data_IF_251214378133
#
_entry.id   IF_251214378133
#
_cell.length_a   1.000
_cell.length_b   1.000
_cell.length_c   1.000
_cell.angle_alpha   90.00
_cell.angle_beta   90.00
_cell.angle_gamma   90.00
#
_symmetry.space_group_name_H-M   'P 1'
#
loop_
_entity.id
_entity.type
_entity.pdbx_description
1 polymer ?
#
# COMPACT_ATOMS: atom_id res chain seq x y z
N UNK A 1 5.92 -5.94 5.86
CA UNK A 1 6.77 -5.10 6.05
C UNK A 1 5.81 -4.05 6.49
N UNK A 2 6.51 -2.85 6.62
CA UNK A 2 5.19 -1.32 6.69
C UNK A 2 5.83 -0.42 5.68
N UNK A 3 4.81 0.09 5.60
CA UNK A 3 5.65 1.57 4.44
C UNK A 3 4.32 2.74 5.71
N UNK A 4 5.01 3.88 5.84
CA UNK A 4 4.88 4.45 6.76
C UNK A 4 4.48 6.44 5.84
N UNK A 5 3.56 6.95 5.87
CA UNK A 5 3.07 7.99 5.10
C UNK A 5 2.05 9.01 5.44
N UNK A 6 2.23 10.13 5.16
CA UNK A 6 1.11 10.88 4.84
C UNK A 6 0.24 10.67 4.03
N UNK A 7 -1.13 10.34 4.60
CA UNK A 7 -2.51 10.06 3.91
C UNK A 7 -3.57 10.37 4.51
N UNK A 8 -4.50 11.61 3.60
CA UNK A 8 -5.47 11.91 4.06
C UNK A 8 -5.99 12.74 4.97
N UNK A 9 -5.95 12.86 6.50
CA UNK A 9 -6.18 13.14 7.52
C UNK A 9 -4.55 12.91 8.56
N UNK A 10 -3.81 12.59 8.28
CA UNK A 10 -1.74 12.41 9.08
C UNK A 10 -1.47 11.19 8.67
N UNK A 11 -0.21 11.15 9.35
CA UNK A 11 0.13 9.65 9.20
C UNK A 11 -0.40 8.76 9.14
N UNK A 12 -0.23 7.54 8.58
CA UNK A 12 -0.85 6.19 8.47
C UNK A 12 0.28 5.48 8.22
N UNK A 13 0.25 4.25 8.22
CA UNK A 13 0.94 3.03 8.64
C UNK A 13 0.25 2.08 7.86
N UNK A 14 0.56 1.75 6.82
CA UNK A 14 0.19 0.34 5.70
C UNK A 14 1.17 -0.95 5.59
N UNK A 15 0.40 -2.14 5.65
CA UNK A 15 1.19 -3.21 5.78
C UNK A 15 0.06 -4.16 5.24
N UNK A 16 0.82 -5.15 4.24
CA UNK A 16 -0.03 -6.37 3.37
C UNK A 16 0.12 -6.93 4.69
N UNK A 17 -0.27 -7.48 5.62
CA UNK A 17 0.03 -9.19 5.97
C UNK A 17 -0.29 -10.29 5.48
N UNK A 18 -0.48 -11.31 6.06
CA UNK A 18 -1.10 -12.70 5.33
C UNK A 18 -2.39 -12.69 4.90
N UNK A 19 -2.90 -12.23 6.25
CA UNK A 19 -4.24 -11.88 6.69
C UNK A 19 -4.78 -11.28 5.15
N UNK A 20 -4.23 -9.63 4.90
CA UNK A 20 -4.77 -8.87 4.25
C UNK A 20 -4.53 -9.37 2.85
N UNK A 21 -3.23 -10.00 2.66
CA UNK A 21 -3.22 -10.56 1.10
C UNK A 21 -4.59 -11.34 0.68
N UNK A 22 -5.09 -12.62 1.63
CA UNK A 22 -6.09 -13.19 1.49
C UNK A 22 -7.11 -12.36 1.50
N UNK A 23 -7.54 -11.30 2.07
CA UNK A 23 -8.46 -10.60 1.58
C UNK A 23 -8.73 -10.09 0.28
N UNK A 24 -7.33 -9.46 0.20
CA UNK A 24 -7.11 -8.93 -1.21
C UNK A 24 -7.45 -9.78 -2.35
N UNK A 25 -7.05 -10.83 -2.14
CA UNK A 25 -7.21 -11.61 -3.30
C UNK A 25 -8.50 -12.40 -3.22
N UNK A 26 -9.17 -12.36 -2.29
CA UNK A 26 -10.42 -12.43 -2.17
C UNK A 26 -11.66 -11.46 -3.06
N UNK A 27 -11.25 -10.42 -2.75
CA UNK A 27 -11.93 -8.92 -3.12
C UNK A 27 -11.61 -8.58 -4.70
N UNK A 28 -10.41 -8.60 -5.06
CA UNK A 28 -9.75 -9.08 -6.46
C UNK A 28 -10.11 -9.85 -7.74
N UNK A 29 -10.08 -11.43 -6.74
CA UNK A 29 -10.56 -12.49 -7.60
C UNK A 29 -9.21 -12.95 -8.32
N UNK A 30 -8.28 -12.06 -7.98
CA UNK A 30 -6.73 -12.94 -8.45
C UNK A 30 -5.76 -13.02 -7.20
N UNK A 31 -4.39 -13.71 -7.93
CA UNK A 31 -3.64 -13.80 -6.66
C UNK A 31 -2.83 -13.11 -6.62
N UNK A 32 -1.92 -12.69 -5.38
CA UNK A 32 -0.47 -11.41 -5.59
C UNK A 32 -0.20 -10.87 -6.60
N UNK A 33 0.45 -12.15 -7.57
CA UNK A 33 1.23 -12.32 -8.34
C UNK A 33 0.97 -11.84 -9.67
N UNK A 34 -0.61 -11.83 -9.83
CA UNK A 34 -1.24 -11.27 -10.58
C UNK A 34 -1.44 -9.79 -10.61
N UNK A 35 -1.32 -9.35 -9.26
CA UNK A 35 -2.04 -8.10 -8.94
C UNK A 35 -0.81 -7.51 -9.12
N UNK A 36 0.51 -7.85 -9.03
CA UNK A 36 1.19 -7.31 -9.28
C UNK A 36 2.20 -6.98 -10.39
N UNK A 37 1.62 -8.23 -10.98
CA UNK A 37 2.26 -7.94 -12.46
C UNK A 37 1.67 -6.88 -13.16
N UNK A 38 0.36 -6.88 -12.70
CA UNK A 38 -0.97 -5.89 -13.33
C UNK A 38 0.01 -4.47 -12.94
N UNK A 39 0.38 -3.86 -11.69
CA UNK A 39 0.66 -2.72 -11.76
C UNK A 39 2.24 -2.17 -12.49
N UNK A 40 2.93 -2.90 -12.65
CA UNK A 40 4.33 -3.16 -13.50
C UNK A 40 3.76 -2.76 -14.96
N UNK A 41 2.94 -3.52 -15.37
CA UNK A 41 2.37 -3.25 -16.72
C UNK A 41 1.20 -2.25 -16.60
N UNK A 42 0.48 -1.62 -15.76
CA UNK A 42 -0.49 -0.23 -15.67
C UNK A 42 -1.71 -1.27 -16.32
N UNK A 43 -1.67 -2.50 -16.24
CA UNK A 43 -3.05 -3.21 -16.26
C UNK A 43 -4.12 -3.53 -15.55
N UNK A 44 -3.68 -2.68 -14.29
CA UNK A 44 -4.49 -2.72 -13.29
C UNK A 44 -6.25 -1.95 -13.34
N UNK A 45 -7.23 -2.89 -12.41
CA UNK A 45 -8.00 -2.15 -12.30
C UNK A 45 -8.43 -1.46 -10.99
N UNK A 46 -8.98 -0.12 -11.31
CA UNK A 46 -9.49 0.80 -10.06
C UNK A 46 -9.74 0.13 -8.77
N UNK A 47 -10.30 -0.66 -8.85
CA UNK A 47 -10.62 -1.56 -7.38
C UNK A 47 -9.38 -2.37 -7.35
N UNK A 48 -8.23 -2.52 -7.87
CA UNK A 48 -6.80 -3.23 -7.32
C UNK A 48 -6.01 -1.84 -6.57
N UNK A 49 -6.21 -0.78 -7.13
CA UNK A 49 -5.44 0.16 -6.39
C UNK A 49 -6.54 0.32 -5.26
N UNK A 50 -7.66 0.71 -4.94
CA UNK A 50 -8.50 1.21 -3.69
C UNK A 50 -8.14 -0.27 -2.53
N UNK A 51 -8.52 -1.36 -3.33
CA UNK A 51 -8.66 -2.25 -2.47
C UNK A 51 -7.00 -2.56 -1.32
N UNK A 52 -5.90 -2.68 -2.47
CA UNK A 52 -4.45 -2.84 -2.06
C UNK A 52 -4.40 -1.71 -0.62
N UNK A 53 -4.70 -0.27 -0.88
CA UNK A 53 -4.79 1.04 0.06
C UNK A 53 -5.46 0.16 1.37
N UNK A 54 -6.19 0.21 0.99
CA UNK A 54 -7.62 -0.10 1.93
C UNK A 54 -7.07 -1.41 2.76
N UNK A 55 -6.62 -2.50 2.42
CA UNK A 55 -6.28 -3.54 3.20
C UNK A 55 -4.72 -3.70 3.52
N UNK A 56 -4.42 -2.75 3.12
CA UNK A 56 -2.53 -1.71 3.71
C UNK A 56 -3.14 -1.45 4.90
N UNK A 57 -3.77 -0.49 5.16
CA UNK A 57 -4.41 0.81 5.93
C UNK A 57 -4.74 -0.40 7.48
N UNK A 58 -5.27 -1.03 7.10
CA UNK A 58 -5.90 -2.13 7.79
C UNK A 58 -5.15 -3.22 8.27
N UNK A 59 -3.93 -3.95 7.78
CA UNK A 59 -2.28 -4.62 8.15
C UNK A 59 -1.56 -3.54 8.66
N UNK A 60 -1.97 -2.08 8.62
CA UNK A 60 -0.94 -1.24 9.61
C UNK A 60 -1.85 -1.10 10.84
N UNK A 61 -3.10 -1.19 10.73
CA UNK A 61 -3.42 -1.24 12.22
C UNK A 61 -5.00 -0.65 12.16
N UNK A 62 -5.11 0.21 11.36
CA UNK A 62 -6.27 1.20 11.32
C UNK A 62 -7.70 0.22 10.78
N UNK A 63 -8.72 0.76 11.69
CA UNK A 63 -9.94 -0.17 11.53
C UNK A 63 -10.51 -0.23 10.22
N UNK A 64 -11.35 -1.60 10.15
CA UNK A 64 -12.16 -1.71 8.73
C UNK A 64 -12.80 -0.69 8.47
N UNK A 65 -13.64 -0.17 9.30
CA UNK A 65 -14.69 0.83 9.09
C UNK A 65 -13.58 2.60 9.05
N UNK A 66 -12.56 2.82 9.40
CA UNK A 66 -12.13 3.90 9.53
C UNK A 66 -11.50 4.07 8.26
N UNK A 67 -10.55 2.61 7.90
CA UNK A 67 -10.10 2.74 6.77
C UNK A 67 -11.23 2.58 4.93
N UNK A 68 -12.15 2.34 5.00
CA UNK A 68 -13.17 2.68 4.51
C UNK A 68 -13.49 3.71 4.50
N UNK A 69 -13.65 4.97 4.93
CA UNK A 69 -13.97 6.24 5.17
C UNK A 69 -12.45 6.79 4.62
N UNK A 70 -11.51 6.43 5.25
CA UNK A 70 -10.35 7.76 4.27
C UNK A 70 -10.46 6.64 3.12
N UNK A 71 -10.58 5.79 2.67
CA UNK A 71 -10.43 5.04 1.24
C UNK A 71 -11.67 6.38 0.34
N UNK A 72 -12.98 6.36 0.90
CA UNK A 72 -13.82 6.86 0.14
C UNK A 72 -13.78 8.59 0.02
N UNK A 73 -13.18 8.88 1.22
CA UNK A 73 -13.30 10.63 1.66
C UNK A 73 -11.98 10.90 0.69
N UNK A 74 -10.29 10.82 0.70
CA UNK A 74 -9.27 10.68 0.64
C UNK A 74 -8.79 9.63 -0.85
N UNK A 75 -9.15 8.58 -1.34
CA UNK A 75 -8.67 7.93 -2.28
C UNK A 75 -9.70 7.87 -3.66
N UNK A 76 -11.20 7.68 -3.62
CA UNK A 76 -11.61 7.67 -4.22
C UNK A 76 -12.16 8.56 -5.09
N UNK A 77 -12.14 10.06 -4.68
CA UNK A 77 -12.23 10.91 -5.86
C UNK A 77 -11.23 11.68 -5.86
N UNK A 78 -9.62 11.46 -6.02
CA UNK A 78 -8.35 11.66 -6.36
C UNK A 78 -8.03 11.50 -7.75
N UNK A 79 -7.13 12.46 -8.46
CA UNK A 79 -6.96 11.60 -9.43
C UNK A 79 -5.78 10.03 -9.29
N UNK A 80 -6.48 9.27 -10.20
CA UNK A 80 -5.86 7.58 -10.09
C UNK A 80 -4.05 7.29 -9.94
N UNK A 81 -3.44 8.70 -10.76
CA UNK A 81 -2.32 8.37 -10.63
C UNK A 81 -1.47 9.08 -9.21
N UNK A 82 -1.83 9.48 -7.96
CA UNK A 82 -1.67 9.72 -7.23
C UNK A 82 -1.84 8.79 -6.34
N UNK A 83 -2.99 8.03 -6.19
CA UNK A 83 -3.36 6.69 -5.57
C UNK A 83 -2.87 5.89 -5.73
N UNK A 84 -2.44 5.52 -7.61
CA UNK A 84 -1.68 4.51 -7.87
C UNK A 84 0.03 4.43 -7.09
N UNK A 85 0.61 5.00 -6.92
CA UNK A 85 1.68 5.44 -6.41
C UNK A 85 1.85 4.49 -4.83
N UNK A 86 0.95 5.27 -3.81
CA UNK A 86 0.69 4.44 -2.80
C UNK A 86 0.64 3.19 -2.87
N UNK A 87 -0.38 3.29 -3.77
CA UNK A 87 -1.14 1.52 -3.78
C UNK A 87 0.64 0.65 -4.02
N UNK A 88 1.16 1.09 -5.13
CA UNK A 88 2.30 0.37 -5.36
C UNK A 88 3.70 0.34 -4.58
N UNK A 89 3.60 1.18 -3.63
CA UNK A 89 4.99 0.93 -2.18
C UNK A 89 4.36 0.06 -1.54
N UNK A 90 3.08 0.45 -1.20
CA UNK A 90 2.49 -0.48 -0.48
C UNK A 90 2.79 -2.18 -0.86
N UNK A 91 2.31 -2.30 -1.85
CA UNK A 91 2.45 -3.51 -2.86
C UNK A 91 4.09 -4.10 -2.76
N UNK A 92 5.03 -3.17 -3.46
CA UNK A 92 5.99 -3.49 -3.61
C UNK A 92 6.84 -3.56 -1.98
N UNK A 93 7.11 -3.32 -1.25
CA UNK A 93 7.58 -3.44 0.54
C UNK A 93 6.79 -4.86 0.65
N UNK A 94 5.50 -5.37 0.53
CA UNK A 94 5.51 -6.57 0.86
C UNK A 94 5.80 -7.73 -0.40
N UNK A 95 6.38 -7.53 -1.72
CA UNK A 95 6.71 -8.33 -2.62
C UNK A 95 8.43 -8.60 -2.19
N UNK A 96 9.17 -7.00 -2.06
CA UNK A 96 10.24 -7.52 -1.95
C UNK A 96 10.76 -7.69 -0.36
N UNK A 97 9.95 -7.87 0.35
CA UNK A 97 10.72 -7.03 1.31
C UNK A 97 11.45 -6.00 1.80
N UNK A 98 11.77 -5.68 2.98
CA UNK A 98 12.74 -4.37 3.34
C UNK A 98 14.42 -5.43 2.57
N UNK A 99 14.55 -4.32 1.87
CA UNK A 99 16.24 -4.95 1.69
C UNK A 99 17.22 -4.49 2.77
N UNK A 100 18.23 -5.03 2.84
CA UNK A 100 19.61 -4.75 3.52
C UNK A 100 20.27 -3.41 3.09
N UNK A 101 19.77 -3.50 2.06
CA UNK A 101 19.69 -2.06 0.54
C UNK A 101 19.78 -0.62 1.51
N UNK A 102 18.10 -0.71 1.40
CA UNK A 102 17.18 0.05 1.78
C UNK A 102 17.34 0.54 3.31
N UNK A 103 17.84 -0.07 4.30
CA UNK A 103 17.88 -0.34 5.13
C UNK A 103 19.18 0.54 6.07
N UNK A 104 20.32 0.56 5.23
CA UNK A 104 21.66 0.83 5.17
C UNK A 104 21.85 2.57 4.47
N UNK A 105 20.58 2.29 3.04
CA UNK A 105 20.21 3.73 2.73
C UNK A 105 19.47 4.88 3.59
N UNK A 106 18.36 4.36 4.25
CA UNK A 106 18.53 4.82 5.35
C UNK A 106 18.78 5.95 6.51
N UNK A 107 19.43 4.75 6.84
CA UNK A 107 20.58 4.67 7.93
C UNK A 107 21.53 5.88 7.92
N UNK A 108 22.15 5.85 6.63
CA UNK A 108 23.38 6.28 5.99
C UNK A 108 22.72 8.11 6.08
N UNK A 109 21.21 8.06 5.11
CA UNK A 109 20.27 9.51 4.88
C UNK A 109 20.39 10.06 6.37
N UNK A 110 19.78 9.28 7.58
CA UNK A 110 19.69 9.64 8.87
C UNK A 110 20.89 10.51 9.47
N UNK A 111 22.20 9.50 8.89
CA UNK A 111 23.39 10.07 9.66
C UNK A 111 24.20 10.96 9.01
N UNK A 112 23.76 11.29 7.66
CA UNK A 112 23.98 12.53 6.99
C UNK A 112 23.13 14.13 7.74
N UNK A 113 22.32 13.98 8.09
CA UNK A 113 21.21 14.80 8.36
C UNK A 113 20.87 15.69 7.56
N UNK A 114 20.20 15.00 6.16
CA UNK A 114 19.43 15.33 5.79
C UNK A 114 18.03 14.93 5.42
#
# INVERSE_FOLDING_TARGET
>A
MQHTVYFGDGEKTFALTTEMILELERKTGVGIGELYRRFLRQDFHFTDIVEIVRTGLIGGGTSPAEAQILIDTYAMPRPVIEIHLLAFEILDARWNGKTEVDAAVAEALAESGL
#
